data_IF_020501936454
#
_entry.id   IF_020501936454
#
_cell.length_a   1.000
_cell.length_b   1.000
_cell.length_c   1.000
_cell.angle_alpha   90.00
_cell.angle_beta   90.00
_cell.angle_gamma   90.00
#
_symmetry.space_group_name_H-M   'P 1'
#
loop_
_entity.id
_entity.type
_entity.pdbx_description
1 polymer ?
#
# COMPACT_ATOMS: atom_id res chain seq x y z
N UNK A 1 -15.56 48.79 -40.72
CA UNK A 1 -14.72 47.85 -41.78
C UNK A 1 -13.49 47.59 -41.34
N UNK A 2 -13.30 47.14 -40.27
CA UNK A 2 -13.19 45.45 -39.80
C UNK A 2 -11.81 44.67 -40.62
N UNK A 3 -11.02 44.17 -39.88
CA UNK A 3 -10.91 42.71 -39.69
C UNK A 3 -9.46 42.43 -38.68
N UNK A 4 -9.48 42.17 -37.59
CA UNK A 4 -8.27 41.41 -36.91
C UNK A 4 -9.01 39.88 -36.41
N UNK A 5 -7.64 39.32 -37.28
CA UNK A 5 -7.64 37.46 -37.43
C UNK A 5 -7.24 36.75 -36.08
N UNK A 6 -8.27 36.02 -36.26
CA UNK A 6 -8.05 35.13 -35.05
C UNK A 6 -6.82 34.03 -35.32
N UNK A 7 -5.98 33.91 -34.98
CA UNK A 7 -4.73 32.50 -34.93
C UNK A 7 -4.17 32.57 -33.27
N UNK A 8 -4.77 31.55 -32.57
CA UNK A 8 -3.73 31.11 -31.20
C UNK A 8 -4.52 29.70 -30.79
N UNK A 9 -5.39 29.21 -31.64
CA UNK A 9 -6.01 27.85 -31.28
C UNK A 9 -5.25 26.61 -31.59
N UNK A 10 -4.24 26.57 -32.78
CA UNK A 10 -3.61 25.73 -33.18
C UNK A 10 -2.30 25.40 -32.69
N UNK A 11 -1.37 26.01 -32.22
CA UNK A 11 -0.41 25.46 -31.61
C UNK A 11 -0.51 24.78 -30.14
N UNK A 12 -1.17 25.50 -29.39
CA UNK A 12 -1.48 24.70 -28.09
C UNK A 12 -2.06 23.19 -27.73
N UNK A 13 -3.15 22.74 -29.38
CA UNK A 13 -3.27 21.70 -29.34
C UNK A 13 -2.68 20.63 -29.71
N UNK A 14 -1.54 21.32 -30.93
CA UNK A 14 -0.57 20.58 -30.99
C UNK A 14 0.36 19.90 -30.03
N UNK A 15 0.88 20.88 -29.04
CA UNK A 15 1.60 20.71 -28.06
C UNK A 15 1.01 19.54 -27.11
N UNK A 16 0.10 19.21 -26.69
CA UNK A 16 -1.11 18.86 -25.46
C UNK A 16 -0.88 17.75 -26.35
N UNK A 17 -1.30 17.26 -27.72
CA UNK A 17 -1.02 16.24 -28.14
C UNK A 17 0.14 15.87 -28.68
N UNK A 18 1.19 16.15 -28.59
CA UNK A 18 2.63 15.98 -28.49
C UNK A 18 2.83 15.19 -27.22
N UNK A 19 2.62 16.04 -26.16
CA UNK A 19 2.96 15.68 -24.96
C UNK A 19 2.52 14.61 -24.10
N UNK A 20 1.03 14.18 -24.79
CA UNK A 20 0.24 12.85 -24.58
C UNK A 20 0.68 11.92 -25.24
N UNK A 21 1.31 11.93 -26.24
CA UNK A 21 1.77 10.14 -27.64
C UNK A 21 3.07 10.18 -26.77
N UNK A 22 3.77 11.02 -25.97
CA UNK A 22 5.40 10.66 -25.43
C UNK A 22 5.14 10.54 -24.30
N UNK A 23 4.24 10.53 -23.50
CA UNK A 23 3.53 9.93 -22.08
C UNK A 23 2.91 8.66 -22.60
N UNK A 24 2.56 8.28 -23.34
CA UNK A 24 2.00 6.93 -23.68
C UNK A 24 3.02 6.07 -23.89
N UNK A 25 4.28 6.18 -24.57
CA UNK A 25 5.28 5.66 -25.03
C UNK A 25 6.22 5.16 -23.58
N UNK A 26 6.21 5.60 -22.84
CA UNK A 26 7.15 5.19 -21.37
C UNK A 26 6.78 6.06 -20.13
N UNK A 27 5.34 4.94 -19.34
CA UNK A 27 4.75 5.91 -18.35
C UNK A 27 5.60 6.10 -16.86
N UNK A 28 7.13 5.01 -17.09
CA UNK A 28 7.85 4.86 -15.89
C UNK A 28 8.54 6.47 -16.03
N UNK A 29 8.56 6.38 -17.21
CA UNK A 29 9.19 8.24 -17.31
C UNK A 29 8.61 9.50 -16.73
N UNK A 30 7.81 9.07 -17.07
CA UNK A 30 6.71 10.02 -16.50
C UNK A 30 6.55 10.24 -14.68
N UNK A 31 6.37 8.94 -14.25
CA UNK A 31 6.75 9.17 -12.60
C UNK A 31 7.71 9.38 -12.26
N UNK A 32 8.88 9.22 -13.14
CA UNK A 32 10.49 9.78 -12.30
C UNK A 32 10.27 10.64 -12.54
N UNK A 33 9.82 11.11 -13.51
CA UNK A 33 10.35 13.05 -12.96
C UNK A 33 8.98 13.85 -12.43
N UNK A 34 7.89 13.45 -12.54
CA UNK A 34 7.03 13.69 -11.19
C UNK A 34 7.46 13.37 -10.21
N UNK A 35 8.23 12.30 -9.65
CA UNK A 35 8.64 12.03 -8.29
C UNK A 35 9.61 13.60 -7.91
N UNK A 36 10.57 13.87 -8.72
CA UNK A 36 11.69 14.72 -8.64
C UNK A 36 11.27 16.30 -8.08
N UNK A 37 10.08 16.33 -9.09
CA UNK A 37 9.55 17.97 -8.67
C UNK A 37 8.78 18.10 -7.64
N UNK A 38 8.23 16.79 -6.88
CA UNK A 38 7.29 16.84 -5.36
C UNK A 38 8.61 17.15 -4.31
N UNK A 39 9.41 16.79 -4.50
CA UNK A 39 10.74 16.87 -3.14
C UNK A 39 11.11 18.28 -3.24
N UNK A 40 10.65 19.00 -4.44
CA UNK A 40 11.32 20.26 -4.37
C UNK A 40 9.49 21.32 -3.78
N UNK A 41 9.00 21.06 -4.09
CA UNK A 41 7.40 21.71 -3.84
C UNK A 41 6.21 21.12 -2.93
N UNK A 42 6.96 20.78 -1.38
CA UNK A 42 5.83 20.55 -0.47
C UNK A 42 5.41 21.86 0.07
N UNK A 43 3.96 21.99 -0.23
CA UNK A 43 3.28 23.12 0.41
C UNK A 43 3.45 23.64 2.09
N UNK A 44 4.56 24.37 2.34
CA UNK A 44 3.96 25.41 3.72
C UNK A 44 2.67 25.80 3.85
N UNK A 45 1.79 24.63 4.18
CA UNK A 45 0.58 25.54 5.08
C UNK A 45 0.48 26.40 5.81
N UNK A 46 -0.08 28.02 5.10
CA UNK A 46 0.02 29.27 6.80
C UNK A 46 -1.41 29.39 6.87
N UNK A 47 -1.95 28.63 7.73
CA UNK A 47 -2.61 28.60 8.84
C UNK A 47 -2.54 27.64 9.91
N UNK A 48 -2.56 28.08 11.34
CA UNK A 48 -2.64 27.76 12.65
C UNK A 48 -3.69 26.40 12.94
N UNK A 49 -3.73 25.15 11.88
CA UNK A 49 -4.62 24.13 12.35
C UNK A 49 -3.68 23.20 12.63
N UNK A 50 -3.40 22.42 13.10
CA UNK A 50 -3.09 20.64 13.05
C UNK A 50 -2.97 20.28 11.97
N UNK A 51 -1.68 20.17 10.81
CA UNK A 51 -2.20 19.64 9.40
C UNK A 51 -2.85 18.05 9.80
N UNK A 52 -3.65 18.62 8.75
CA UNK A 52 -4.53 16.69 8.97
C UNK A 52 -4.18 16.17 7.29
N UNK A 53 -3.96 15.39 7.32
CA UNK A 53 -2.93 13.83 5.97
C UNK A 53 -4.83 13.51 5.90
N UNK A 54 -5.02 13.34 4.72
CA UNK A 54 -6.11 12.44 3.73
C UNK A 54 -5.48 11.45 3.12
N UNK A 55 -5.44 9.86 4.68
CA UNK A 55 -4.66 9.04 3.77
C UNK A 55 -5.86 7.80 3.18
N UNK A 56 -5.52 7.34 1.84
CA UNK A 56 -6.79 6.90 1.27
C UNK A 56 -6.05 5.15 1.90
N UNK A 57 -7.00 4.37 1.94
CA UNK A 57 -6.91 2.97 2.14
C UNK A 57 -7.55 2.30 1.48
N UNK A 58 -6.77 1.18 0.80
CA UNK A 58 -7.54 0.36 -0.32
C UNK A 58 -7.09 -1.41 -0.23
N UNK A 59 -6.63 -1.35 0.98
CA UNK A 59 -5.93 -2.37 1.88
C UNK A 59 -6.55 -3.05 3.19
N UNK A 60 -5.96 -3.93 4.29
CA UNK A 60 -6.84 -3.88 5.18
C UNK A 60 -7.35 -2.47 6.00
N UNK A 61 -7.00 -1.52 6.05
CA UNK A 61 -7.26 -0.30 6.38
C UNK A 61 -8.31 -0.26 6.30
N UNK A 62 -9.36 -0.41 4.90
CA UNK A 62 -10.54 -0.27 4.55
C UNK A 62 -11.33 -0.64 5.96
N UNK A 63 -11.18 -1.64 6.84
CA UNK A 63 -11.93 -2.11 7.79
C UNK A 63 -11.75 -1.74 9.09
N UNK A 64 -12.47 -0.90 9.56
CA UNK A 64 -12.55 -0.07 10.61
C UNK A 64 -11.96 -1.19 12.21
N UNK A 65 -12.37 -2.11 12.03
CA UNK A 65 -11.86 -3.03 12.68
C UNK A 65 -9.98 -3.07 13.37
N UNK A 66 -9.77 -2.98 12.04
CA UNK A 66 -8.51 -2.64 11.14
C UNK A 66 -7.36 -1.42 11.38
N UNK A 67 -8.11 -0.42 11.02
CA UNK A 67 -7.78 0.72 11.45
C UNK A 67 -7.77 1.25 12.46
N UNK A 68 -8.88 1.46 13.46
CA UNK A 68 -9.30 2.00 14.74
C UNK A 68 -8.68 0.95 15.79
N UNK A 69 -9.24 -0.39 15.49
CA UNK A 69 -9.05 -1.38 16.84
C UNK A 69 -7.69 -1.88 17.00
N UNK A 70 -6.61 -2.21 15.57
CA UNK A 70 -5.81 -2.48 15.66
C UNK A 70 -4.34 -1.56 15.49
N UNK A 71 -4.84 -0.67 14.77
CA UNK A 71 -3.52 0.43 14.80
C UNK A 71 -3.85 1.38 15.39
N UNK A 72 -5.12 1.74 16.11
CA UNK A 72 -5.69 2.93 16.85
C UNK A 72 -5.13 4.41 16.38
N UNK A 73 -5.53 4.19 15.22
CA UNK A 73 -5.54 5.12 14.22
C UNK A 73 -7.66 5.73 14.42
N UNK A 74 -7.62 6.65 14.70
CA UNK A 74 -9.12 7.21 14.88
C UNK A 74 -9.23 8.65 13.89
N UNK A 75 -9.79 8.47 12.72
CA UNK A 75 -10.12 9.19 11.75
C UNK A 75 -11.26 10.57 12.89
N UNK A 76 -11.06 11.64 12.09
CA UNK A 76 -11.75 12.81 12.08
C UNK A 76 -12.87 12.54 11.12
N UNK A 77 -12.48 12.74 9.85
CA UNK A 77 -13.97 12.23 8.83
C UNK A 77 -13.56 10.83 7.93
N UNK A 78 -14.43 10.47 7.35
CA UNK A 78 -14.24 9.32 6.24
C UNK A 78 -15.06 9.72 5.22
N UNK A 79 -14.24 9.32 3.87
CA UNK A 79 -15.12 9.32 2.42
C UNK A 79 -14.93 8.10 1.97
N UNK A 80 -15.43 7.63 1.43
CA UNK A 80 -15.88 6.06 0.54
C UNK A 80 -15.39 6.80 -0.89
N UNK A 81 -14.55 6.04 -1.64
CA UNK A 81 -14.40 7.25 -2.93
C UNK A 81 -13.92 6.01 -4.14
N UNK A 82 -13.49 6.49 -4.88
CA UNK A 82 -12.34 5.71 -6.25
C UNK A 82 -11.18 6.21 -6.31
N UNK A 83 -10.07 5.70 -7.01
CA UNK A 83 -8.81 5.78 -6.88
C UNK A 83 -8.98 5.36 -8.53
N UNK A 84 -8.95 6.39 -9.12
CA UNK A 84 -9.17 6.04 -10.80
C UNK A 84 -7.34 5.84 -11.32
N UNK A 85 -7.14 5.40 -12.22
CA UNK A 85 -6.15 5.02 -13.11
C UNK A 85 -4.91 3.93 -12.51
N UNK A 86 -5.52 3.19 -11.54
CA UNK A 86 -4.83 2.07 -10.13
C UNK A 86 -5.58 0.77 -10.60
N UNK A 87 -4.73 -0.48 -10.36
CA UNK A 87 -5.73 -1.71 -10.30
C UNK A 87 -4.71 -1.91 -8.62
N UNK A 88 -5.78 -3.03 -8.12
CA UNK A 88 -5.28 -3.46 -6.89
C UNK A 88 -4.25 -4.49 -7.44
N UNK A 89 -3.57 -4.89 -6.62
CA UNK A 89 -2.38 -6.08 -6.89
C UNK A 89 -2.36 -6.86 -5.72
N UNK A 90 -1.76 -8.58 -5.58
CA UNK A 90 -1.68 -8.59 -4.42
C UNK A 90 -0.35 -9.50 -4.89
N UNK A 91 0.89 -8.52 -4.64
CA UNK A 91 2.04 -8.82 -4.86
C UNK A 91 3.17 -8.53 -4.07
N UNK A 92 2.50 -8.10 -3.15
CA UNK A 92 3.49 -7.67 -1.82
C UNK A 92 3.89 -8.78 -0.97
N UNK A 93 4.91 -9.42 -0.88
CA UNK A 93 5.44 -10.74 -0.30
C UNK A 93 5.12 -10.99 1.08
N UNK A 94 4.74 -11.79 2.09
CA UNK A 94 4.57 -11.79 3.15
C UNK A 94 5.72 -12.95 3.52
N UNK A 95 4.41 -13.58 4.29
CA UNK A 95 5.16 -15.54 5.26
C UNK A 95 4.33 -16.03 4.67
N UNK A 96 5.35 -17.24 3.36
CA UNK A 96 4.64 -18.37 2.76
C UNK A 96 3.84 -19.08 3.83
N UNK A 97 2.89 -20.17 3.20
CA UNK A 97 2.57 -21.16 4.07
C UNK A 97 1.29 -20.19 4.72
N UNK A 98 0.89 -18.40 5.48
CA UNK A 98 0.29 -18.18 6.09
C UNK A 98 -0.49 -16.79 5.71
N UNK A 99 0.70 -15.95 5.37
CA UNK A 99 -0.09 -14.90 4.41
C UNK A 99 0.73 -14.41 3.31
N UNK A 100 0.25 -14.61 2.49
CA UNK A 100 1.74 -15.38 1.16
C UNK A 100 1.87 -13.95 0.75
N UNK A 101 0.49 -13.05 0.81
CA UNK A 101 0.34 -12.13 -0.20
C UNK A 101 -0.59 -10.75 0.30
N UNK A 102 0.15 -9.38 0.15
CA UNK A 102 -0.81 -8.56 1.14
C UNK A 102 -0.60 -7.66 -0.82
N UNK A 103 -2.15 -6.35 -0.31
CA UNK A 103 -2.38 -5.43 -1.02
C UNK A 103 -1.29 -4.34 -1.73
N UNK A 104 -1.05 -3.94 -3.32
CA UNK A 104 -0.57 -2.83 -3.51
C UNK A 104 -1.27 -2.25 -4.57
N UNK A 105 -1.41 -1.31 -4.93
CA UNK A 105 -1.80 -0.07 -5.94
C UNK A 105 -0.48 -0.63 -7.27
N UNK A 106 -1.08 -0.65 -8.43
CA UNK A 106 -0.28 -1.38 -9.77
C UNK A 106 -0.58 0.35 -10.94
N UNK A 107 -0.19 1.12 -11.52
CA UNK A 107 -0.78 1.89 -12.37
C UNK A 107 -1.64 1.21 -13.52
N UNK A 108 -2.64 2.08 -13.43
CA UNK A 108 -3.64 0.68 -14.93
C UNK A 108 -4.03 2.04 -15.32
N UNK A 109 -4.23 2.23 -16.35
CA UNK A 109 -4.86 3.17 -17.08
C UNK A 109 -6.36 2.50 -17.20
N UNK A 110 -8.01 3.57 -17.01
CA UNK A 110 -8.93 3.18 -16.79
C UNK A 110 -9.87 2.27 -15.84
N UNK A 111 -8.70 1.70 -15.04
CA UNK A 111 -9.27 0.97 -13.66
C UNK A 111 -9.08 1.92 -12.56
N UNK A 112 -10.09 1.03 -11.91
CA UNK A 112 -10.54 1.87 -10.40
C UNK A 112 -10.29 0.92 -9.22
N UNK A 113 -9.87 1.52 -8.24
CA UNK A 113 -9.76 1.29 -7.19
C UNK A 113 -10.47 1.65 -5.61
N UNK A 114 -11.75 0.58 -5.37
CA UNK A 114 -12.32 1.59 -4.40
C UNK A 114 -11.88 1.75 -3.23
N UNK A 115 -11.89 2.06 -1.96
CA UNK A 115 -11.05 2.37 -0.74
C UNK A 115 -12.07 3.60 -0.38
N UNK A 116 -11.21 4.11 0.54
CA UNK A 116 -11.95 4.93 1.91
C UNK A 116 -10.48 6.07 2.23
N UNK A 117 -10.86 7.41 1.85
CA UNK A 117 -10.36 8.51 2.64
C UNK A 117 -10.76 9.34 4.03
N UNK A 118 -9.29 8.85 4.75
CA UNK A 118 -9.55 9.02 6.21
C UNK A 118 -9.21 10.44 6.62
N UNK A 119 -9.39 11.00 6.68
CA UNK A 119 -8.89 12.67 7.60
C UNK A 119 -8.02 11.77 8.90
N UNK A 120 -6.89 12.00 9.05
CA UNK A 120 -6.39 11.83 10.56
C UNK A 120 -5.36 13.05 10.72
N UNK A 121 -4.55 12.86 12.00
CA UNK A 121 -3.74 13.76 12.14
C UNK A 121 -2.61 13.48 12.15
N UNK A 122 -1.22 14.85 11.62
CA UNK A 122 -0.02 14.24 11.86
C UNK A 122 0.36 12.82 12.64
N UNK A 123 -0.01 13.16 13.67
CA UNK A 123 0.39 11.85 14.54
C UNK A 123 -0.44 10.36 14.57
N UNK A 124 -1.19 10.51 14.00
CA UNK A 124 -1.73 9.26 13.12
C UNK A 124 -1.33 8.94 11.61
N UNK A 125 -0.89 9.69 10.90
CA UNK A 125 -0.15 9.55 9.88
C UNK A 125 1.20 8.57 10.04
N UNK A 126 2.06 9.37 11.44
CA UNK A 126 3.31 8.60 11.40
C UNK A 126 3.13 7.34 12.33
N UNK A 127 1.74 6.88 12.75
CA UNK A 127 1.24 5.32 13.27
C UNK A 127 1.43 4.46 12.23
N UNK A 128 -0.11 5.41 11.13
CA UNK A 128 0.50 4.51 10.18
C UNK A 128 1.55 3.88 9.30
N UNK A 129 2.55 5.34 9.17
CA UNK A 129 4.23 4.53 8.02
C UNK A 129 4.65 4.27 9.15
N UNK A 130 4.53 3.77 10.75
CA UNK A 130 5.28 2.96 10.98
C UNK A 130 4.75 1.39 11.49
N UNK A 131 3.76 1.35 11.21
CA UNK A 131 2.43 -0.42 10.78
C UNK A 131 3.23 -0.49 9.53
N UNK A 132 3.54 0.30 8.28
CA UNK A 132 3.41 -0.24 7.06
C UNK A 132 4.73 -0.29 6.40
N UNK A 133 5.90 -0.90 7.38
CA UNK A 133 7.20 -0.94 6.55
C UNK A 133 7.22 -1.34 5.25
N UNK A 134 8.02 -0.86 4.46
CA UNK A 134 8.59 -1.13 3.01
C UNK A 134 7.57 -0.32 2.25
N UNK A 135 6.33 0.19 2.30
CA UNK A 135 5.65 0.99 1.40
C UNK A 135 6.16 2.58 1.53
N UNK A 136 6.31 3.03 0.34
CA UNK A 136 6.34 4.62 -0.34
C UNK A 136 5.25 5.33 -0.32
N UNK A 137 5.34 6.49 0.13
CA UNK A 137 3.94 7.39 -0.14
C UNK A 137 3.76 8.02 -1.37
N UNK A 138 2.45 7.52 -1.74
CA UNK A 138 2.14 8.50 -3.48
C UNK A 138 1.06 9.19 -2.97
N UNK A 139 1.20 10.54 -3.30
CA UNK A 139 -0.06 11.94 -3.76
C UNK A 139 -1.00 11.25 -5.00
N UNK A 140 -1.87 11.06 -4.51
CA UNK A 140 -3.19 10.26 -5.56
C UNK A 140 -4.04 11.63 -5.53
N UNK A 141 -3.76 12.97 -5.06
CA UNK A 141 -4.95 13.87 -5.05
C UNK A 141 -5.83 14.49 -6.43
N UNK A 142 -5.19 13.75 -7.67
CA UNK A 142 -5.52 14.20 -9.06
C UNK A 142 -6.66 13.13 -9.44
N UNK A 143 -6.03 11.71 -8.82
CA UNK A 143 -6.86 10.56 -8.93
C UNK A 143 -8.14 10.32 -8.10
N UNK A 144 -8.17 10.76 -7.12
CA UNK A 144 -8.98 10.39 -6.09
C UNK A 144 -10.39 11.49 -6.71
N UNK A 145 -11.51 10.55 -6.69
CA UNK A 145 -13.35 10.85 -6.26
C UNK A 145 -13.86 10.29 -5.33
N UNK A 146 -14.34 10.91 -4.06
CA UNK A 146 -15.28 10.68 -3.25
C UNK A 146 -16.57 10.26 -4.09
N UNK A 147 -17.78 9.18 -3.54
CA UNK A 147 -18.80 9.23 -4.19
C UNK A 147 -19.84 10.12 -4.01
N UNK A 148 -19.43 10.84 -3.15
CA UNK A 148 -20.52 11.95 -3.28
C UNK A 148 -20.20 13.14 -4.20
N UNK A 149 -19.01 12.88 -4.97
CA UNK A 149 -18.74 13.79 -5.73
C UNK A 149 -17.52 14.79 -5.78
N UNK A 150 -17.35 14.51 -4.10
CA UNK A 150 -15.83 15.52 -3.80
C UNK A 150 -14.78 14.90 -3.99
N UNK A 151 -13.56 16.07 -4.30
CA UNK A 151 -11.97 15.40 -4.67
C UNK A 151 -11.61 16.14 -3.13
N UNK A 152 -10.50 15.20 -2.97
CA UNK A 152 -9.43 15.44 -1.61
C UNK A 152 -7.99 15.16 -2.14
N UNK A 153 -7.36 15.96 -1.47
CA UNK A 153 -5.95 16.19 -1.57
C UNK A 153 -5.45 14.66 -0.85
N UNK A 154 -5.19 13.70 -1.78
CA UNK A 154 -5.34 12.25 -1.08
C UNK A 154 -3.49 11.91 -0.62
N UNK A 155 -3.38 11.62 -0.05
CA UNK A 155 -2.21 10.35 0.40
C UNK A 155 -2.33 9.16 0.32
N UNK A 156 -1.89 8.25 -0.20
CA UNK A 156 -1.75 6.48 -0.23
C UNK A 156 -0.68 6.10 0.06
N UNK A 157 -0.23 4.89 0.28
CA UNK A 157 0.89 3.59 0.12
C UNK A 157 1.13 2.87 -0.62
N UNK A 158 2.06 2.50 -1.29
CA UNK A 158 2.65 1.66 -2.51
C UNK A 158 3.91 1.04 -2.13
N UNK A 159 3.84 -0.16 -2.65
CA UNK A 159 4.90 -1.09 -2.59
C UNK A 159 5.51 -1.12 -3.95
N UNK A 160 7.31 -0.98 -3.26
CA UNK A 160 8.06 -0.67 -4.76
C UNK A 160 7.83 -1.90 -5.62
N UNK A 161 7.52 -1.39 -6.45
CA UNK A 161 7.36 -2.62 -8.22
C UNK A 161 8.89 -3.85 -7.97
N UNK A 162 9.63 -3.12 -8.07
CA UNK A 162 11.10 -3.92 -8.12
C UNK A 162 11.29 -5.03 -6.64
N UNK A 163 10.14 -5.01 -6.22
CA UNK A 163 10.12 -6.29 -4.53
C UNK A 163 8.85 -6.65 -4.57
N UNK A 164 7.79 -6.49 -5.80
CA UNK A 164 6.90 -7.88 -5.28
C UNK A 164 7.49 -8.85 -6.10
N UNK A 165 6.27 -9.42 -5.59
CA UNK A 165 6.59 -10.81 -6.31
C UNK A 165 5.23 -11.42 -6.89
N UNK A 166 5.41 -12.15 -7.81
CA UNK A 166 4.12 -12.85 -9.02
C UNK A 166 3.54 -13.81 -8.34
N UNK A 167 2.54 -14.30 -8.70
CA UNK A 167 2.59 -15.69 -8.83
C UNK A 167 2.19 -16.39 -7.11
N UNK A 168 1.59 -15.23 -6.30
CA UNK A 168 1.57 -15.23 -4.94
C UNK A 168 -0.18 -14.91 -4.44
N UNK A 169 -0.56 -15.65 -3.83
CA UNK A 169 -2.30 -15.05 -3.41
C UNK A 169 -2.63 -14.76 -2.27
N UNK A 170 -3.27 -13.92 -1.72
CA UNK A 170 -3.85 -13.32 -0.68
C UNK A 170 -4.28 -14.30 0.20
N UNK A 171 -3.91 -14.45 1.32
CA UNK A 171 -4.75 -15.03 2.37
C UNK A 171 -6.16 -15.39 2.49
N UNK A 172 -7.18 -16.06 2.72
CA UNK A 172 -8.53 -16.13 2.84
C UNK A 172 -9.01 -14.87 3.83
N UNK A 173 -8.26 -14.93 5.15
CA UNK A 173 -8.29 -14.18 6.28
C UNK A 173 -7.76 -12.62 5.66
N UNK A 174 -7.36 -12.83 4.98
CA UNK A 174 -6.80 -10.98 4.46
C UNK A 174 -7.46 -10.64 3.39
N UNK A 175 -8.00 -11.27 2.64
CA UNK A 175 -9.04 -10.79 1.66
C UNK A 175 -10.53 -10.77 2.26
N UNK A 176 -10.41 -11.22 3.26
CA UNK A 176 -11.91 -11.60 3.90
C UNK A 176 -11.90 -9.92 4.64
N UNK A 177 -11.14 -9.16 5.32
CA UNK A 177 -11.01 -7.89 5.62
C UNK A 177 -11.01 -7.28 4.69
N UNK A 178 -10.55 -7.13 3.54
CA UNK A 178 -11.20 -6.23 2.40
C UNK A 178 -12.69 -6.58 2.20
N UNK A 179 -12.83 -7.63 1.83
CA UNK A 179 -14.39 -7.79 1.62
C UNK A 179 -15.41 -7.21 2.59
N UNK A 180 -14.65 -7.27 4.21
CA UNK A 180 -15.78 -6.88 5.25
C UNK A 180 -16.01 -5.35 5.20
N UNK A 181 -14.64 -4.82 4.97
CA UNK A 181 -14.18 -3.31 4.85
C UNK A 181 -15.54 -2.81 3.77
N UNK A 182 -15.36 -3.32 2.31
CA UNK A 182 -15.81 -2.82 1.67
C UNK A 182 -17.19 -3.10 1.83
N UNK A 183 -18.04 -3.92 2.60
CA UNK A 183 -19.31 -4.04 2.94
C UNK A 183 -19.51 -3.00 3.78
N UNK A 184 -18.69 -2.55 5.43
CA UNK A 184 -18.87 -1.50 5.77
C UNK A 184 -19.55 -0.59 5.43
N UNK A 185 -18.49 0.58 4.22
CA UNK A 185 -18.28 1.48 3.96
C UNK A 185 -19.68 1.27 2.79
N UNK A 186 -19.96 0.47 2.34
CA UNK A 186 -21.09 0.50 1.06
C UNK A 186 -20.46 0.84 -0.41
N UNK A 187 -19.28 0.22 -0.26
CA UNK A 187 -18.42 0.36 -1.76
C UNK A 187 -19.43 -0.20 -2.88
N UNK A 188 -18.98 0.35 -4.18
CA UNK A 188 -19.54 -0.06 -5.12
C UNK A 188 -20.28 -1.55 -5.60
N UNK A 189 -20.98 -1.85 -5.84
CA UNK A 189 -21.27 -3.56 -6.30
C UNK A 189 -20.45 -4.40 -6.96
N UNK A 190 -19.98 -3.35 -7.81
CA UNK A 190 -18.96 -3.83 -8.91
C UNK A 190 -17.89 -4.45 -8.27
N UNK A 191 -17.24 -3.19 -6.84
CA UNK A 191 -16.25 -3.53 -6.89
C UNK A 191 -16.44 -4.92 -5.52
N UNK A 192 -17.31 -4.59 -4.99
CA UNK A 192 -17.70 -6.12 -4.12
C UNK A 192 -17.56 -7.50 -4.71
N UNK A 193 -18.13 -7.40 -5.90
CA UNK A 193 -18.41 -8.32 -6.62
C UNK A 193 -16.57 -9.03 -7.12
N UNK A 194 -15.88 -8.11 -7.62
CA UNK A 194 -14.29 -8.06 -8.15
C UNK A 194 -13.93 -8.48 -6.92
N UNK A 195 -13.77 -8.62 -5.80
CA UNK A 195 -12.78 -8.89 -4.54
C UNK A 195 -13.54 -10.24 -4.40
N UNK A 196 -14.72 -10.49 -4.04
CA UNK A 196 -15.35 -12.03 -3.98
C UNK A 196 -14.78 -12.74 -5.02
N UNK A 197 -14.61 -12.18 -6.38
CA UNK A 197 -14.17 -13.48 -7.57
C UNK A 197 -12.32 -13.39 -7.17
N UNK A 198 -12.08 -12.46 -6.55
CA UNK A 198 -10.50 -12.62 -6.12
C UNK A 198 -10.00 -13.63 -5.72
N UNK A 199 -8.91 -14.86 -5.90
CA UNK A 199 -8.97 -16.31 -5.58
C UNK A 199 -7.73 -15.71 -4.23
N UNK A 200 -7.91 -16.63 -3.00
CA UNK A 200 -7.22 -16.55 -2.26
C UNK A 200 -6.42 -17.57 -1.63
N UNK A 201 -5.28 -18.07 -1.17
CA UNK A 201 -4.70 -18.98 -0.56
C UNK A 201 -5.36 -19.35 0.76
N UNK A 202 -5.94 -20.80 0.32
CA UNK A 202 -6.69 -21.21 1.53
C UNK A 202 -5.79 -22.61 1.71
N UNK A 203 -4.55 -22.82 2.27
CA UNK A 203 -4.19 -24.13 2.70
C UNK A 203 -4.81 -24.88 2.67
N UNK A 204 -5.57 -26.04 2.12
CA UNK A 204 -6.25 -27.48 2.49
C UNK A 204 -5.65 -28.09 4.25
N UNK A 205 -6.29 -28.71 4.16
CA UNK A 205 -5.62 -29.45 5.49
C UNK A 205 -5.30 -30.50 5.15
N UNK A 206 -4.48 -30.23 4.04
CA UNK A 206 -3.04 -31.38 3.60
C UNK A 206 -1.54 -30.45 5.03
N UNK A 207 -1.61 -32.24 5.61
CA UNK A 207 -0.51 -32.13 6.40
C UNK A 207 0.75 -31.37 5.93
N UNK A 208 1.26 -31.36 4.90
CA UNK A 208 2.07 -30.74 4.20
C UNK A 208 2.59 -29.25 4.31
N UNK A 209 1.18 -28.10 3.83
CA UNK A 209 1.16 -27.33 3.91
C UNK A 209 1.32 -26.77 5.65
N UNK A 210 0.53 -27.73 6.58
CA UNK A 210 0.26 -27.19 8.13
C UNK A 210 1.94 -27.61 8.25
N UNK A 211 2.94 -28.53 8.34
CA UNK A 211 4.01 -28.33 8.25
C UNK A 211 5.05 -27.81 7.69
N UNK A 212 4.63 -27.29 6.60
CA UNK A 212 5.51 -25.77 6.19
C UNK A 212 5.25 -24.25 6.68
N UNK A 213 3.33 -24.43 7.25
CA UNK A 213 3.28 -22.69 8.18
C UNK A 213 3.95 -22.94 8.94
N UNK A 214 4.07 -24.50 10.28
CA UNK A 214 5.25 -24.27 11.72
C UNK A 214 6.42 -24.29 11.27
N UNK A 215 6.89 -24.48 10.13
CA UNK A 215 8.29 -24.43 9.95
C UNK A 215 8.11 -22.57 9.55
N UNK A 216 7.75 -22.23 8.71
CA UNK A 216 7.69 -20.86 8.36
C UNK A 216 7.41 -19.85 9.45
N UNK A 217 6.61 -19.86 9.98
CA UNK A 217 6.61 -19.35 11.73
C UNK A 217 7.13 -19.59 12.29
N UNK A 218 7.92 -21.17 12.95
CA UNK A 218 8.73 -20.95 13.51
C UNK A 218 10.37 -20.53 13.16
N UNK A 219 10.50 -20.08 11.84
CA UNK A 219 11.84 -19.61 11.61
C UNK A 219 11.45 -17.79 11.57
N UNK A 220 10.27 -17.26 11.60
CA UNK A 220 10.08 -16.59 11.95
C UNK A 220 10.52 -15.62 13.32
N UNK A 221 9.67 -16.52 13.74
CA UNK A 221 10.15 -16.15 15.63
C UNK A 221 11.69 -16.55 16.28
N UNK A 222 12.56 -17.56 15.56
CA UNK A 222 13.96 -17.64 15.85
C UNK A 222 15.00 -16.88 15.49
N UNK A 223 14.51 -15.45 14.46
CA UNK A 223 15.46 -14.53 13.72
C UNK A 223 15.09 -13.32 14.48
N UNK A 224 13.68 -12.90 14.20
CA UNK A 224 13.06 -11.74 15.17
C UNK A 224 12.97 -11.82 16.66
N UNK A 225 13.09 -13.11 17.68
CA UNK A 225 13.60 -13.21 18.75
C UNK A 225 15.01 -12.22 19.19
N UNK A 226 16.10 -12.78 18.89
CA UNK A 226 16.91 -12.05 19.41
C UNK A 226 16.88 -10.09 18.78
N UNK A 227 16.46 -9.79 18.03
CA UNK A 227 16.38 -8.55 17.25
C UNK A 227 15.44 -7.76 17.99
N UNK A 228 14.08 -8.31 18.30
CA UNK A 228 13.34 -7.80 18.82
C UNK A 228 13.47 -7.54 20.32
N UNK A 229 14.00 -8.58 21.09
CA UNK A 229 14.32 -8.80 22.79
C UNK A 229 15.47 -7.82 22.63
N UNK A 230 16.64 -7.65 21.68
CA UNK A 230 17.46 -6.38 21.79
C UNK A 230 16.63 -4.64 21.74
N UNK A 231 15.67 -4.70 20.91
CA UNK A 231 15.21 -3.18 20.96
C UNK A 231 14.04 -3.09 22.00
N UNK A 232 13.19 -4.40 22.62
CA UNK A 232 12.42 -3.96 23.79
C UNK A 232 13.48 -3.49 24.53
N UNK A 233 14.36 -4.34 24.78
CA UNK A 233 15.53 -4.10 25.92
C UNK A 233 16.45 -2.83 25.71
N UNK A 234 17.18 -2.51 24.85
CA UNK A 234 17.39 -0.87 24.53
C UNK A 234 16.23 -0.19 24.30
N UNK A 235 14.48 -0.24 24.31
CA UNK A 235 13.62 0.34 24.86
C UNK A 235 12.95 0.84 26.16
N UNK A 236 13.80 -0.03 26.97
CA UNK A 236 13.66 -0.35 28.51
C UNK A 236 14.83 0.45 29.32
N UNK A 237 15.86 0.56 28.61
CA UNK A 237 17.16 1.13 29.58
C UNK A 237 17.45 2.84 28.78
N UNK A 238 16.33 3.58 27.75
CA UNK A 238 16.78 5.12 27.34
C UNK A 238 15.85 5.45 28.90
N UNK A 239 16.31 6.08 29.55
CA UNK A 239 15.67 7.37 30.67
C UNK A 239 14.93 7.74 29.43
N UNK A 240 13.70 8.46 30.22
CA UNK A 240 12.79 9.73 29.89
C UNK A 240 13.51 11.06 29.68
N UNK A 241 13.63 11.33 29.00
CA UNK A 241 14.82 12.25 27.77
C UNK A 241 13.75 12.31 26.67
N UNK A 242 12.68 13.24 26.73
CA UNK A 242 11.87 13.92 25.56
C UNK A 242 13.06 14.22 23.97
N UNK A 243 13.22 12.88 23.33
CA UNK A 243 14.19 13.08 22.28
C UNK A 243 12.91 12.90 20.61
N UNK A 244 13.00 14.09 20.17
CA UNK A 244 12.71 14.76 18.46
C UNK A 244 13.22 13.15 17.91
N UNK A 245 11.96 12.64 17.53
CA UNK A 245 12.17 11.46 16.53
C UNK A 245 12.06 11.53 15.04
N UNK A 246 13.39 12.07 15.01
CA UNK A 246 13.99 12.45 13.75
C UNK A 246 13.84 11.04 12.66
N UNK A 247 13.43 10.86 11.91
CA UNK A 247 13.50 9.91 10.73
C UNK A 247 14.75 8.89 10.07
N UNK A 248 15.61 9.03 11.00
CA UNK A 248 17.05 7.93 11.00
C UNK A 248 16.96 6.46 11.78
N UNK A 249 16.37 6.46 12.67
CA UNK A 249 15.90 4.59 13.16
C UNK A 249 14.81 4.19 12.36
N UNK A 250 13.98 4.50 11.33
CA UNK A 250 13.25 4.01 10.54
C UNK A 250 14.13 2.61 9.44
N UNK A 251 14.87 3.61 8.73
CA UNK A 251 15.60 3.00 7.42
C UNK A 251 16.41 1.79 7.94
N UNK A 252 17.24 1.53 9.13
CA UNK A 252 17.56 0.08 9.32
C UNK A 252 16.92 -0.32 9.67
N UNK A 253 15.19 -0.49 10.13
CA UNK A 253 14.86 -1.41 10.30
C UNK A 253 13.60 -2.27 9.16
N UNK A 254 13.20 -1.00 8.07
CA UNK A 254 12.82 -1.06 6.67
C UNK A 254 14.11 -2.01 5.94
N UNK A 255 14.76 -2.16 6.22
CA UNK A 255 16.27 -2.70 5.00
C UNK A 255 16.64 -4.25 5.83
N UNK A 256 16.37 -4.38 7.33
CA UNK A 256 16.45 -5.40 8.21
C UNK A 256 15.36 -6.61 7.46
N UNK A 257 14.06 -6.08 7.43
CA UNK A 257 12.89 -6.46 7.07
C UNK A 257 12.80 -6.90 5.62
N UNK A 258 13.32 -6.17 4.84
CA UNK A 258 13.22 -6.54 3.30
C UNK A 258 14.34 -7.71 3.42
N UNK A 259 15.51 -7.56 3.85
CA UNK A 259 16.11 -8.92 3.95
C UNK A 259 15.88 -10.00 4.19
N UNK A 260 15.04 -9.99 5.32
CA UNK A 260 14.26 -11.40 6.26
C UNK A 260 13.67 -12.03 5.19
N UNK A 261 12.80 -10.76 4.61
CA UNK A 261 11.67 -11.11 3.57
C UNK A 261 12.14 -11.79 1.89
N UNK A 262 13.11 -11.32 1.64
CA UNK A 262 14.39 -12.13 0.55
C UNK A 262 14.76 -13.29 1.03
N UNK A 263 14.98 -13.59 2.23
CA UNK A 263 15.94 -14.68 2.80
C UNK A 263 14.70 -15.57 2.42
N UNK A 264 13.44 -15.47 3.36
CA UNK A 264 12.27 -16.04 4.10
C UNK A 264 12.43 -17.08 2.40
N UNK A 265 12.09 -16.00 1.51
CA UNK A 265 10.87 -16.34 -0.04
C UNK A 265 12.44 -16.96 -0.78
N UNK A 266 13.69 -16.99 -0.29
CA UNK A 266 14.82 -17.61 -0.99
C UNK A 266 14.95 -19.07 -0.28
N UNK A 267 14.82 -19.31 0.71
CA UNK A 267 14.76 -20.59 1.89
C UNK A 267 13.55 -21.36 1.41
N UNK A 268 12.45 -20.69 0.69
CA UNK A 268 10.78 -21.13 0.33
C UNK A 268 10.97 -21.86 -0.99
N UNK A 269 11.96 -21.28 -2.08
CA UNK A 269 11.86 -21.44 -3.49
C UNK A 269 13.12 -22.67 -3.52
N UNK A 270 13.81 -22.31 -2.73
CA UNK A 270 15.10 -23.63 -2.63
C UNK A 270 14.86 -24.67 -1.78
N UNK A 271 13.97 -25.17 -0.60
CA UNK A 271 13.98 -25.88 0.22
C UNK A 271 12.57 -25.97 0.39
N UNK A 272 11.53 -25.42 1.24
CA UNK A 272 9.81 -25.48 1.69
C UNK A 272 8.92 -25.94 0.66
N UNK A 273 9.22 -24.83 -0.98
CA UNK A 273 8.26 -25.33 -1.98
C UNK A 273 8.50 -26.94 -2.49
N UNK A 274 9.47 -27.29 -2.30
CA UNK A 274 9.78 -28.65 -2.98
C UNK A 274 9.88 -29.65 -1.70
N UNK A 275 9.33 -29.13 -0.44
CA UNK A 275 8.91 -30.75 0.84
C UNK A 275 8.14 -29.98 1.18
N UNK A 276 6.66 -28.82 0.81
CA UNK A 276 5.79 -28.89 1.58
C UNK A 276 4.63 -28.35 0.68
N UNK A 277 4.70 -28.01 -0.81
CA UNK A 277 4.15 -27.52 -1.82
C UNK A 277 4.47 -26.18 -1.99
N UNK A 278 3.68 -25.17 -2.71
CA UNK A 278 3.96 -23.99 -3.19
C UNK A 278 3.78 -22.53 -2.13
N UNK A 279 3.05 -23.20 -1.30
CA UNK A 279 2.89 -22.26 -0.16
C UNK A 279 2.58 -20.25 -0.14
N UNK A 280 2.80 -20.04 -1.33
CA UNK A 280 2.25 -19.05 -2.29
C UNK A 280 0.87 -19.02 -2.84
N UNK A 281 0.69 -19.63 -3.19
CA UNK A 281 -0.44 -20.54 -4.34
C UNK A 281 -1.07 -21.83 -3.72
N UNK A 282 -2.61 -22.36 -4.08
CA UNK A 282 -3.15 -23.06 -4.07
C UNK A 282 -2.56 -24.62 -4.59
N UNK A 283 -1.54 -24.39 -5.26
CA UNK A 283 -0.64 -25.46 -5.99
C UNK A 283 0.18 -26.61 -5.37
N UNK A 284 0.03 -27.41 -5.53
CA UNK A 284 0.80 -28.44 -4.81
C UNK A 284 2.49 -29.04 -5.39
#
# INVERSE_FOLDING_TARGET
MSNCTFTRGAQSRQVVKQVAITEIRNPLAYLRNRQRDIRRQLPRSSCGAVADVFYFAYGSNVNTTILIGRRGVVPVTTTPGILSNYSLDFTVPGLPYSEPAFATLCPSIGEEVHGVAYQITEEHWKQVLNTETGYEVLDCSDDFKGYSGGRLCVQTLVYPRRKTRQNILPSKRYIDIIREGALEWNLSAAWQDSLRLQPSYTPELDPRQVAGALVSTGSMLTLLGPIGLAVAANSLAKPLVESDSTQDEQEPQAQVLDSFQDVTWKLHDEVWSKLFGDGGTNEI
#
